data_IF_729677930861
#
_entry.id   IF_729677930861
#
_cell.length_a   1.000
_cell.length_b   1.000
_cell.length_c   1.000
_cell.angle_alpha   90.00
_cell.angle_beta   90.00
_cell.angle_gamma   90.00
#
_symmetry.space_group_name_H-M   'P 1'
#
loop_
_entity.id
_entity.type
_entity.pdbx_description
1 polymer ?
#
# COMPACT_ATOMS: atom_id res chain seq x y z
N UNK A 1 17.24 -36.43 25.24
CA UNK A 1 16.78 -34.55 24.26
C UNK A 1 17.63 -34.91 23.24
N UNK A 2 17.08 -34.79 21.99
CA UNK A 2 18.01 -35.12 20.74
C UNK A 2 18.58 -33.76 20.30
N UNK A 3 19.59 -33.95 19.24
CA UNK A 3 20.17 -33.42 18.05
C UNK A 3 18.98 -32.84 17.33
N UNK A 4 18.59 -33.89 16.95
CA UNK A 4 17.44 -33.90 15.93
C UNK A 4 16.16 -32.42 15.58
N UNK A 5 16.00 -31.97 16.85
CA UNK A 5 15.11 -30.85 17.53
C UNK A 5 15.14 -29.78 17.29
N UNK A 6 17.01 -29.45 16.96
CA UNK A 6 18.07 -27.90 16.69
C UNK A 6 18.31 -27.76 15.16
N UNK A 7 17.91 -29.26 14.36
CA UNK A 7 18.09 -29.11 12.81
C UNK A 7 16.68 -28.62 12.30
N UNK A 8 15.92 -28.81 13.23
CA UNK A 8 14.33 -28.16 12.22
C UNK A 8 14.03 -26.81 12.46
N UNK A 9 14.84 -26.48 13.52
CA UNK A 9 14.45 -24.88 14.00
C UNK A 9 14.99 -24.17 13.18
N UNK A 10 16.25 -24.55 12.57
CA UNK A 10 17.34 -23.80 11.88
C UNK A 10 17.35 -23.93 10.35
N UNK A 11 16.23 -24.73 9.96
CA UNK A 11 15.58 -24.57 8.52
C UNK A 11 14.46 -23.77 8.60
N UNK A 12 13.57 -23.42 9.49
CA UNK A 12 12.50 -22.82 9.57
C UNK A 12 13.05 -20.86 9.56
N UNK A 13 13.90 -20.97 9.91
CA UNK A 13 14.62 -19.45 10.08
C UNK A 13 14.95 -18.84 8.83
N UNK A 14 15.62 -20.12 8.30
CA UNK A 14 16.19 -19.69 6.89
C UNK A 14 15.53 -20.08 5.53
N UNK A 15 13.89 -20.36 6.08
CA UNK A 15 13.12 -20.34 4.75
C UNK A 15 12.42 -19.40 4.87
N UNK A 16 12.21 -18.34 5.95
CA UNK A 16 12.07 -17.08 5.95
C UNK A 16 12.72 -16.34 5.06
N UNK A 17 14.47 -16.35 5.26
CA UNK A 17 15.29 -15.86 4.74
C UNK A 17 15.54 -15.98 3.72
N UNK A 18 15.61 -16.87 3.02
CA UNK A 18 15.36 -17.15 1.55
C UNK A 18 14.60 -17.36 1.00
N UNK A 19 12.90 -17.28 1.32
CA UNK A 19 11.95 -16.55 0.76
C UNK A 19 12.46 -15.20 0.24
N UNK A 20 12.53 -14.58 1.16
CA UNK A 20 12.86 -13.26 0.79
C UNK A 20 14.28 -12.92 0.10
N UNK A 21 14.39 -13.96 -0.67
CA UNK A 21 15.20 -13.79 -1.84
C UNK A 21 14.59 -14.02 -3.13
N UNK A 22 13.38 -13.85 -3.37
CA UNK A 22 13.25 -14.04 -4.68
C UNK A 22 13.84 -12.65 -5.40
N UNK A 23 14.35 -13.03 -6.71
CA UNK A 23 14.45 -11.52 -6.86
C UNK A 23 13.49 -11.00 -7.14
N UNK A 24 13.33 -9.61 -7.20
CA UNK A 24 12.27 -8.81 -7.53
C UNK A 24 12.38 -8.92 -8.76
N UNK A 25 10.45 -9.34 -9.26
CA UNK A 25 10.78 -9.69 -10.82
C UNK A 25 10.63 -8.28 -11.52
N UNK A 26 10.61 -7.38 -10.78
CA UNK A 26 10.64 -5.89 -11.65
C UNK A 26 12.40 -5.53 -12.17
N UNK A 27 13.27 -6.03 -10.46
CA UNK A 27 14.48 -5.78 -11.02
C UNK A 27 15.34 -6.63 -12.36
N UNK A 28 14.66 -8.21 -12.66
CA UNK A 28 15.06 -8.95 -13.44
C UNK A 28 14.40 -8.42 -15.01
N UNK A 29 13.02 -8.25 -14.67
CA UNK A 29 12.68 -7.66 -15.88
C UNK A 29 13.24 -6.03 -16.38
N UNK A 30 13.79 -5.06 -15.67
CA UNK A 30 14.19 -4.08 -16.13
C UNK A 30 15.73 -4.57 -16.61
N UNK A 31 16.18 -4.85 -15.94
CA UNK A 31 17.83 -5.45 -16.15
C UNK A 31 17.41 -6.50 -18.08
N UNK A 32 16.87 -7.13 -17.93
CA UNK A 32 16.16 -7.55 -19.63
C UNK A 32 16.05 -7.07 -20.48
N UNK A 33 14.99 -5.84 -20.01
CA UNK A 33 14.60 -4.81 -21.00
C UNK A 33 15.79 -3.97 -21.51
N UNK A 34 17.22 -3.49 -20.54
CA UNK A 34 18.18 -2.70 -20.98
C UNK A 34 19.47 -3.33 -21.70
N UNK A 35 19.24 -5.04 -21.14
CA UNK A 35 20.13 -5.67 -22.51
C UNK A 35 19.11 -5.58 -23.83
N UNK A 36 18.13 -5.89 -24.03
CA UNK A 36 17.44 -5.73 -25.51
C UNK A 36 17.62 -4.23 -25.88
N UNK A 37 17.80 -3.25 -25.44
CA UNK A 37 18.17 -1.96 -26.03
C UNK A 37 19.69 -2.22 -26.27
N UNK A 38 20.19 -2.31 -25.31
CA UNK A 38 21.54 -2.54 -25.56
C UNK A 38 22.16 -3.51 -26.83
N UNK A 39 21.39 -4.37 -26.95
CA UNK A 39 21.10 -5.56 -28.03
C UNK A 39 20.79 -4.90 -29.38
N UNK A 40 19.67 -4.05 -29.42
CA UNK A 40 19.12 -3.00 -30.43
C UNK A 40 20.14 -1.94 -31.01
N UNK A 41 20.80 -1.60 -29.97
CA UNK A 41 21.76 -0.60 -30.47
C UNK A 41 23.53 -1.22 -31.04
N UNK A 42 23.35 -2.65 -30.47
CA UNK A 42 24.50 -3.21 -31.22
C UNK A 42 24.55 -3.53 -33.04
N UNK A 43 22.72 -4.07 -33.02
CA UNK A 43 22.07 -4.19 -34.42
C UNK A 43 22.52 -2.67 -35.55
N UNK A 44 22.11 -1.67 -34.59
CA UNK A 44 22.10 -0.03 -35.18
C UNK A 44 23.34 -0.06 -35.83
N UNK A 45 24.57 -0.25 -34.84
CA UNK A 45 25.95 -0.07 -35.10
C UNK A 45 26.16 -1.42 -36.22
N UNK A 46 25.80 -2.31 -36.03
CA UNK A 46 26.33 -3.58 -37.25
C UNK A 46 25.67 -3.05 -38.72
N UNK A 47 24.28 -2.30 -38.69
CA UNK A 47 23.84 -1.98 -40.11
C UNK A 47 25.14 -0.96 -40.36
N UNK A 48 25.28 0.39 -39.79
CA UNK A 48 26.06 1.20 -39.62
C UNK A 48 27.67 1.41 -40.57
N UNK A 49 28.37 0.20 -39.67
CA UNK A 49 29.60 -0.71 -40.17
C UNK A 49 29.49 -1.17 -41.80
N UNK A 50 28.40 -1.62 -41.92
CA UNK A 50 27.82 -2.74 -43.10
C UNK A 50 27.80 -1.88 -44.33
N UNK A 51 27.20 -0.54 -44.01
CA UNK A 51 26.76 0.70 -45.01
C UNK A 51 28.23 1.12 -45.33
N UNK A 52 28.87 1.31 -44.25
CA UNK A 52 30.27 1.78 -44.39
C UNK A 52 30.89 1.13 -45.29
N UNK A 53 30.66 -0.39 -45.15
CA UNK A 53 32.08 -1.44 -45.91
C UNK A 53 31.16 -0.78 -47.38
N UNK A 54 29.66 -0.75 -48.05
CA UNK A 54 29.17 -1.33 -48.57
C UNK A 54 29.65 0.39 -49.81
N UNK A 55 29.62 1.42 -49.04
CA UNK A 55 30.12 2.83 -49.76
C UNK A 55 31.29 2.68 -50.18
N UNK A 56 32.49 2.32 -49.45
CA UNK A 56 33.61 1.88 -49.64
C UNK A 56 34.17 1.24 -50.95
N UNK A 57 33.44 0.24 -50.70
CA UNK A 57 33.14 -0.37 -52.25
C UNK A 57 32.47 0.41 -53.49
N UNK A 58 31.47 0.39 -53.30
CA UNK A 58 30.94 1.36 -54.35
C UNK A 58 31.74 2.99 -54.65
N UNK A 59 32.56 3.52 -54.00
CA UNK A 59 33.90 4.71 -54.13
C UNK A 59 35.13 3.73 -54.74
N UNK A 60 35.15 2.72 -54.71
CA UNK A 60 36.29 1.48 -55.68
C UNK A 60 35.48 1.69 -56.89
N UNK A 61 34.19 1.05 -57.23
CA UNK A 61 33.68 0.65 -58.48
C UNK A 61 33.76 1.70 -59.23
N UNK A 62 33.49 3.31 -58.84
CA UNK A 62 33.34 4.55 -59.03
C UNK A 62 34.78 4.79 -59.92
N UNK A 63 35.98 4.60 -59.31
CA UNK A 63 37.20 4.66 -59.89
C UNK A 63 37.69 4.02 -60.71
N UNK A 64 37.26 2.72 -60.82
CA UNK A 64 37.23 2.00 -61.68
C UNK A 64 36.91 2.09 -63.04
N UNK A 65 35.49 2.53 -62.89
CA UNK A 65 34.62 3.33 -64.06
C UNK A 65 35.26 4.28 -64.65
N UNK A 66 35.58 5.07 -63.90
CA UNK A 66 36.31 6.52 -64.74
C UNK A 66 37.77 5.91 -65.29
N UNK A 67 38.80 4.41 -65.04
CA UNK A 67 39.45 4.28 -65.67
C UNK A 67 39.04 3.18 -66.55
N UNK A 68 37.95 2.91 -66.75
CA UNK A 68 37.35 2.61 -67.80
C UNK A 68 37.45 2.96 -69.10
N UNK A 69 36.87 4.54 -68.82
CA UNK A 69 36.20 5.51 -69.67
C UNK A 69 37.49 6.09 -70.27
N UNK A 70 38.39 6.34 -69.55
CA UNK A 70 40.13 7.08 -69.71
C UNK A 70 40.92 6.06 -70.82
N UNK A 71 41.00 4.66 -70.60
CA UNK A 71 41.63 3.51 -71.34
C UNK A 71 40.68 3.48 -72.48
N UNK A 72 39.14 3.75 -72.39
CA UNK A 72 38.12 4.19 -73.76
C UNK A 72 38.74 5.01 -74.49
N UNK A 73 38.65 6.09 -74.10
CA UNK A 73 38.89 7.26 -74.64
C UNK A 73 40.76 7.43 -75.48
N UNK A 74 41.65 6.42 -74.36
CA UNK A 74 43.09 5.83 -75.12
C UNK A 74 42.79 5.32 -76.22
N UNK A 75 41.94 3.91 -76.31
CA UNK A 75 41.55 3.16 -77.61
C UNK A 75 40.89 4.03 -78.77
N UNK A 76 40.25 4.95 -78.57
CA UNK A 76 39.95 5.42 -79.65
C UNK A 76 41.15 6.88 -80.63
N UNK A 77 41.49 7.46 -79.38
CA UNK A 77 42.61 8.51 -79.71
C UNK A 77 43.92 7.38 -80.80
N UNK A 78 44.15 6.05 -80.27
CA UNK A 78 45.10 4.98 -80.84
C UNK A 78 45.00 4.88 -81.92
N UNK A 79 43.50 4.31 -82.46
CA UNK A 79 42.91 4.17 -83.47
C UNK A 79 42.50 5.31 -84.84
N UNK A 80 42.63 6.80 -83.90
CA UNK A 80 42.74 7.57 -84.70
C UNK A 80 44.31 7.91 -85.39
N UNK A 81 45.17 7.39 -84.72
CA UNK A 81 46.41 7.55 -85.15
C UNK A 81 46.79 6.21 -85.78
N UNK A 82 46.26 5.24 -86.45
CA UNK A 82 46.08 3.96 -86.90
C UNK A 82 47.49 3.51 -86.24
N UNK A 83 47.35 3.65 -84.75
CA UNK A 83 48.50 2.75 -83.94
C UNK A 83 47.46 1.90 -83.03
N UNK A 84 47.08 0.76 -83.76
CA UNK A 84 46.47 -0.81 -83.62
C UNK A 84 47.28 -1.79 -82.06
N UNK A 85 48.31 -1.83 -81.83
CA UNK A 85 48.75 -1.95 -81.32
C UNK A 85 48.20 -1.48 -79.65
N UNK A 86 48.66 0.01 -79.83
CA UNK A 86 47.95 0.70 -77.98
C UNK A 86 46.82 0.94 -78.12
N UNK A 87 45.91 0.87 -79.05
CA UNK A 87 44.47 0.48 -79.27
C UNK A 87 44.04 -0.47 -78.86
N UNK A 88 44.52 -1.91 -79.00
CA UNK A 88 44.38 -3.38 -78.51
C UNK A 88 44.97 -3.30 -77.02
N UNK A 89 45.93 -2.93 -76.88
CA UNK A 89 46.62 -2.84 -74.87
C UNK A 89 45.62 -1.76 -74.14
N UNK A 90 45.13 -0.86 -74.97
CA UNK A 90 44.49 0.36 -74.31
C UNK A 90 42.81 -0.43 -73.69
N UNK A 91 42.36 -1.54 -74.74
CA UNK A 91 41.07 -2.06 -74.36
C UNK A 91 41.57 -3.34 -73.40
N UNK A 92 42.84 -4.25 -73.74
CA UNK A 92 43.05 -5.17 -72.71
C UNK A 92 42.85 -4.69 -71.05
N UNK A 93 43.26 -3.39 -71.08
CA UNK A 93 43.28 -2.85 -69.77
C UNK A 93 41.45 -2.60 -69.33
N UNK A 94 40.99 -1.92 -70.04
CA UNK A 94 39.60 -1.48 -70.39
C UNK A 94 38.86 -2.99 -69.70
N UNK A 95 39.07 -4.07 -70.51
CA UNK A 95 38.37 -5.32 -70.32
C UNK A 95 38.86 -5.92 -68.80
N UNK A 96 39.69 -5.96 -68.17
CA UNK A 96 40.34 -6.22 -67.19
C UNK A 96 39.71 -5.36 -65.64
N UNK A 97 39.75 -3.83 -66.29
CA UNK A 97 38.77 -2.96 -65.04
C UNK A 97 37.14 -3.07 -65.29
N UNK A 98 36.76 -3.61 -65.97
CA UNK A 98 35.22 -4.30 -66.25
C UNK A 98 35.28 -5.58 -65.91
N UNK A 99 35.82 -6.32 -65.62
CA UNK A 99 35.84 -7.97 -64.68
C UNK A 99 35.96 -7.40 -62.91
N UNK A 100 36.81 -6.46 -63.22
CA UNK A 100 36.73 -6.03 -61.47
C UNK A 100 35.52 -5.19 -61.10
N UNK A 101 34.75 -4.33 -61.83
CA UNK A 101 34.04 -3.84 -61.63
C UNK A 101 32.64 -4.30 -61.35
N UNK A 102 32.44 -6.08 -62.50
CA UNK A 102 31.52 -7.10 -62.20
C UNK A 102 31.49 -7.51 -60.95
N UNK A 103 32.87 -8.02 -60.61
CA UNK A 103 33.19 -8.57 -59.19
C UNK A 103 32.78 -7.28 -58.11
N UNK A 104 33.13 -6.28 -58.09
CA UNK A 104 32.88 -5.68 -56.75
C UNK A 104 31.05 -5.29 -57.03
N UNK A 105 30.33 -5.01 -58.21
CA UNK A 105 28.83 -5.25 -58.11
C UNK A 105 27.91 -6.80 -57.27
N UNK A 106 28.41 -7.62 -57.83
CA UNK A 106 28.20 -8.94 -57.01
C UNK A 106 28.31 -8.66 -55.28
N UNK A 107 29.66 -8.06 -54.78
CA UNK A 107 30.00 -7.83 -53.51
C UNK A 107 28.72 -6.85 -52.73
N UNK A 108 28.93 -5.85 -53.48
CA UNK A 108 27.99 -4.72 -53.42
C UNK A 108 26.23 -5.25 -53.42
N UNK A 109 25.75 -5.57 -54.03
CA UNK A 109 24.38 -6.05 -54.25
C UNK A 109 24.39 -7.15 -52.75
N UNK A 110 25.40 -8.56 -52.20
CA UNK A 110 25.43 -9.14 -51.63
C UNK A 110 25.29 -8.13 -49.96
N UNK A 111 26.15 -6.81 -50.12
CA UNK A 111 25.93 -6.58 -48.80
C UNK A 111 24.76 -5.67 -48.68
N UNK A 112 24.16 -5.54 -49.63
CA UNK A 112 22.75 -4.82 -49.70
C UNK A 112 22.00 -5.66 -49.40
N UNK A 113 21.67 -7.16 -49.47
CA UNK A 113 20.77 -7.61 -48.95
C UNK A 113 21.23 -8.21 -47.49
N UNK A 114 22.26 -8.27 -47.36
CA UNK A 114 22.88 -8.42 -45.60
C UNK A 114 22.24 -7.06 -44.83
N UNK A 115 21.96 -6.24 -45.77
CA UNK A 115 21.89 -4.55 -45.20
C UNK A 115 20.33 -5.00 -44.85
N UNK A 116 19.59 -5.19 -45.75
CA UNK A 116 18.27 -5.10 -45.90
C UNK A 116 17.35 -5.81 -44.42
N UNK A 117 18.16 -7.45 -44.70
CA UNK A 117 17.67 -8.15 -44.07
C UNK A 117 18.12 -7.89 -42.42
N UNK A 118 19.61 -6.92 -42.09
CA UNK A 118 19.62 -6.32 -40.77
C UNK A 118 18.88 -5.85 -40.60
N UNK A 119 18.07 -4.76 -41.15
CA UNK A 119 17.18 -3.22 -41.15
C UNK A 119 15.66 -4.28 -40.41
N UNK A 120 15.51 -5.35 -41.26
CA UNK A 120 14.08 -6.32 -40.62
C UNK A 120 14.05 -6.50 -39.46
N UNK A 121 15.54 -7.09 -39.16
CA UNK A 121 15.75 -7.91 -37.82
C UNK A 121 15.41 -6.54 -36.42
N UNK A 122 16.13 -5.69 -36.98
CA UNK A 122 16.50 -4.64 -35.86
C UNK A 122 14.70 -4.11 -35.94
N UNK A 123 14.03 -4.18 -37.01
CA UNK A 123 12.52 -4.00 -36.70
C UNK A 123 11.72 -4.64 -35.96
N UNK A 124 11.99 -5.72 -35.87
CA UNK A 124 11.43 -6.83 -35.53
C UNK A 124 11.67 -6.56 -33.96
N UNK A 125 13.10 -6.62 -33.70
CA UNK A 125 13.80 -6.90 -32.35
C UNK A 125 13.00 -5.42 -31.58
N UNK A 126 12.90 -4.42 -32.75
CA UNK A 126 12.17 -3.01 -31.95
C UNK A 126 10.54 -3.27 -31.19
N UNK A 127 10.22 -4.32 -32.43
CA UNK A 127 8.69 -4.56 -31.75
C UNK A 127 8.73 -5.03 -30.37
N UNK A 128 9.56 -6.55 -30.46
CA UNK A 128 9.72 -7.09 -29.26
C UNK A 128 10.43 -6.53 -27.96
N UNK A 129 10.70 -5.49 -27.92
CA UNK A 129 10.91 -4.40 -27.41
C UNK A 129 10.35 -3.79 -26.49
N UNK A 130 9.31 -3.12 -27.32
CA UNK A 130 8.45 -2.35 -27.04
C UNK A 130 7.03 -3.03 -26.53
N UNK A 131 6.83 -4.37 -27.07
CA UNK A 131 6.11 -5.25 -26.70
C UNK A 131 6.34 -5.92 -25.41
N UNK A 132 7.91 -5.99 -24.73
CA UNK A 132 8.18 -6.60 -23.35
C UNK A 132 8.01 -5.22 -22.34
N UNK A 133 8.39 -4.13 -22.84
CA UNK A 133 8.06 -2.86 -22.24
C UNK A 133 6.56 -3.05 -21.37
N UNK A 134 5.56 -3.49 -22.08
CA UNK A 134 4.51 -3.26 -21.79
C UNK A 134 4.13 -4.23 -21.07
N UNK A 135 4.36 -5.73 -21.13
CA UNK A 135 4.28 -6.22 -20.22
C UNK A 135 5.36 -6.69 -18.91
N UNK A 136 6.66 -5.46 -18.90
CA UNK A 136 7.13 -5.52 -18.00
C UNK A 136 6.62 -4.04 -16.77
N UNK A 137 5.95 -3.33 -17.15
CA UNK A 137 5.29 -2.27 -16.42
C UNK A 137 3.84 -3.43 -16.03
N UNK A 138 2.91 -3.97 -16.67
CA UNK A 138 2.17 -4.82 -16.10
C UNK A 138 2.32 -6.10 -15.16
N UNK A 139 3.05 -6.40 -15.62
CA UNK A 139 4.19 -7.35 -14.64
C UNK A 139 4.62 -6.55 -13.35
N UNK A 140 5.25 -5.72 -12.98
CA UNK A 140 5.32 -5.29 -12.11
C UNK A 140 4.45 -4.78 -11.19
N UNK A 141 3.51 -3.71 -11.95
CA UNK A 141 2.06 -3.27 -11.65
C UNK A 141 1.16 -4.62 -10.52
N UNK A 142 0.95 -5.51 -11.49
CA UNK A 142 0.53 -6.57 -10.74
C UNK A 142 1.30 -7.58 -9.18
N UNK A 143 2.39 -7.40 -9.83
CA UNK A 143 3.32 -7.40 -8.60
C UNK A 143 3.28 -6.81 -7.42
N UNK A 144 3.35 -5.08 -7.62
CA UNK A 144 2.37 -4.57 -6.09
C UNK A 144 1.63 -4.60 -5.76
N UNK A 145 0.54 -4.96 -6.48
CA UNK A 145 -0.92 -5.10 -6.05
C UNK A 145 -0.77 -6.37 -5.32
N UNK A 146 -0.21 -7.79 -5.82
CA UNK A 146 -0.37 -8.75 -4.85
C UNK A 146 0.37 -8.51 -3.69
N UNK A 147 1.70 -7.98 -3.36
CA UNK A 147 2.25 -7.50 -1.91
C UNK A 147 1.75 -6.61 -1.72
N UNK A 148 0.91 -5.20 -1.91
CA UNK A 148 -0.14 -4.99 -0.61
C UNK A 148 -1.43 -5.86 -0.41
N UNK A 149 -2.14 -6.77 -1.68
CA UNK A 149 -2.89 -7.58 -0.92
C UNK A 149 -2.59 -8.41 0.00
N UNK A 150 -1.10 -8.82 -0.04
CA UNK A 150 -0.25 -9.80 1.40
C UNK A 150 -0.73 -9.50 2.40
N UNK A 151 -0.01 -8.05 2.44
CA UNK A 151 0.50 -7.08 3.49
C UNK A 151 -0.78 -6.76 4.06
N UNK A 152 -2.19 -6.45 3.43
CA UNK A 152 -3.65 -6.11 4.18
C UNK A 152 -4.06 -7.49 4.35
N UNK A 153 -3.92 -8.54 3.77
CA UNK A 153 -4.30 -9.73 4.85
C UNK A 153 -3.63 -10.56 6.09
N UNK A 154 -2.17 -10.00 5.64
CA UNK A 154 -1.22 -10.16 6.61
C UNK A 154 -2.05 -9.34 8.26
N UNK A 155 -2.18 -8.14 7.81
CA UNK A 155 -2.75 -7.05 9.06
C UNK A 155 -4.02 -7.95 9.78
N UNK A 156 -5.02 -7.72 8.59
CA UNK A 156 -6.46 -8.55 8.90
C UNK A 156 -5.90 -10.07 10.20
N UNK A 157 -5.21 -10.86 9.47
CA UNK A 157 -5.38 -11.63 10.41
C UNK A 157 -4.32 -11.31 11.65
N UNK A 158 -3.31 -10.74 11.77
CA UNK A 158 -2.72 -10.49 12.70
C UNK A 158 -3.55 -9.41 13.82
N UNK A 159 -4.27 -8.93 13.32
CA UNK A 159 -5.34 -8.06 14.17
C UNK A 159 -6.54 -8.99 14.30
N UNK A 160 -6.58 -9.80 13.79
CA UNK A 160 -8.16 -11.09 13.91
C UNK A 160 -7.60 -11.93 15.50
N UNK A 161 -6.43 -11.96 15.63
CA UNK A 161 -5.52 -12.46 16.97
C UNK A 161 -5.92 -11.39 18.04
N UNK A 162 -5.70 -9.93 17.52
CA UNK A 162 -5.96 -8.60 18.76
C UNK A 162 -7.36 -8.51 18.59
N UNK A 163 -7.91 -8.82 18.22
CA UNK A 163 -9.32 -8.91 17.95
C UNK A 163 -10.49 -9.57 18.77
N UNK A 164 -10.14 -10.97 18.76
CA UNK A 164 -10.50 -12.19 19.78
C UNK A 164 -9.85 -11.53 21.07
N UNK A 165 -8.80 -11.44 21.33
CA UNK A 165 -8.38 -10.80 22.50
C UNK A 165 -9.26 -9.41 23.26
N UNK A 166 -9.90 -9.02 22.22
CA UNK A 166 -10.85 -7.66 22.76
C UNK A 166 -11.98 -8.01 22.93
N UNK A 167 -12.42 -8.96 22.22
CA UNK A 167 -14.43 -9.49 21.84
C UNK A 167 -14.21 -10.20 23.54
N UNK A 168 -13.02 -11.32 23.99
CA UNK A 168 -13.31 -11.66 25.71
C UNK A 168 -13.02 -10.82 26.07
N UNK A 169 -12.57 -10.15 26.43
CA UNK A 169 -12.75 -8.72 27.16
C UNK A 169 -13.66 -8.23 27.48
N UNK A 170 -14.51 -7.88 26.45
CA UNK A 170 -15.90 -7.09 26.74
C UNK A 170 -17.00 -8.35 26.44
N UNK A 171 -17.28 -9.45 26.47
CA UNK A 171 -17.74 -10.59 27.26
C UNK A 171 -17.60 -10.81 28.45
N UNK A 172 -16.58 -10.79 29.02
CA UNK A 172 -16.43 -10.82 30.30
C UNK A 172 -16.58 -9.13 31.31
N UNK A 173 -16.79 -8.02 30.61
CA UNK A 173 -17.36 -7.10 31.02
C UNK A 173 -18.92 -7.31 31.30
N UNK A 174 -19.36 -7.52 30.42
CA UNK A 174 -20.83 -7.46 30.14
C UNK A 174 -21.22 -8.71 31.23
N UNK A 175 -20.86 -9.66 31.37
CA UNK A 175 -21.15 -10.93 32.42
C UNK A 175 -20.91 -10.17 33.77
N UNK A 176 -19.88 -9.10 34.11
CA UNK A 176 -19.81 -8.62 35.04
C UNK A 176 -20.82 -7.93 35.42
N UNK A 177 -21.19 -6.93 34.63
CA UNK A 177 -21.87 -6.03 34.55
C UNK A 177 -23.61 -6.43 34.69
N UNK A 178 -23.73 -7.81 34.23
CA UNK A 178 -25.04 -8.75 34.27
C UNK A 178 -24.96 -9.15 35.62
N UNK A 179 -23.97 -9.82 35.95
CA UNK A 179 -23.64 -10.32 37.40
C UNK A 179 -24.17 -9.16 38.67
N UNK A 180 -23.79 -8.01 38.46
CA UNK A 180 -23.98 -6.81 39.03
C UNK A 180 -25.29 -6.00 39.29
N UNK A 181 -25.89 -6.07 37.82
CA UNK A 181 -27.27 -5.67 37.99
C UNK A 181 -28.42 -6.65 38.86
N UNK A 182 -27.82 -8.29 38.38
CA UNK A 182 -28.73 -9.23 38.88
C UNK A 182 -28.91 -9.11 40.50
N UNK A 183 -27.34 -9.11 41.00
CA UNK A 183 -27.16 -8.41 42.40
C UNK A 183 -27.95 -6.98 43.11
N UNK A 184 -28.00 -6.22 42.18
CA UNK A 184 -28.71 -5.03 42.35
C UNK A 184 -29.98 -5.32 42.82
N UNK A 185 -30.54 -6.31 41.75
CA UNK A 185 -32.42 -6.57 41.67
C UNK A 185 -32.58 -7.31 42.51
N UNK A 186 -31.64 -8.29 43.14
CA UNK A 186 -32.07 -9.02 44.00
C UNK A 186 -32.04 -8.48 45.45
N UNK A 187 -31.22 -7.72 45.89
CA UNK A 187 -30.83 -6.48 46.83
C UNK A 187 -32.28 -5.64 46.96
N UNK A 188 -32.64 -5.33 45.88
CA UNK A 188 -34.08 -4.37 45.51
C UNK A 188 -35.15 -5.47 45.87
N UNK A 189 -35.43 -6.36 45.66
CA UNK A 189 -36.59 -7.53 45.76
C UNK A 189 -36.29 -7.67 47.69
N UNK A 190 -35.34 -8.09 48.05
CA UNK A 190 -34.73 -8.24 49.26
C UNK A 190 -35.00 -7.39 50.44
N UNK A 191 -34.88 -5.89 50.04
CA UNK A 191 -35.89 -5.05 50.41
C UNK A 191 -36.84 -4.65 50.50
N UNK A 192 -37.63 -5.23 49.14
CA UNK A 192 -39.30 -4.68 49.28
C UNK A 192 -39.79 -5.58 49.96
N UNK A 193 -39.56 -6.88 50.03
CA UNK A 193 -39.84 -8.05 50.94
C UNK A 193 -39.76 -8.04 52.30
N UNK A 194 -38.72 -7.29 52.67
CA UNK A 194 -38.81 -6.88 54.25
C UNK A 194 -37.41 -7.82 54.45
N UNK A 195 -36.78 -8.80 54.09
CA UNK A 195 -36.08 -9.63 54.78
C UNK A 195 -34.52 -9.20 55.05
N UNK A 196 -33.82 -7.84 54.25
CA UNK A 196 -33.00 -7.31 54.40
C UNK A 196 -32.82 -6.76 55.83
N UNK A 197 -33.88 -5.84 56.08
CA UNK A 197 -34.18 -5.35 57.11
C UNK A 197 -34.19 -6.00 58.48
N UNK A 198 -34.58 -7.61 58.22
CA UNK A 198 -34.57 -8.64 58.85
C UNK A 198 -33.20 -9.50 59.17
N UNK A 199 -32.49 -9.38 58.23
CA UNK A 199 -30.87 -9.57 58.30
C UNK A 199 -29.90 -8.97 59.21
N UNK A 200 -30.14 -7.23 58.99
CA UNK A 200 -29.32 -6.30 59.54
C UNK A 200 -29.27 -5.99 60.78
N UNK A 201 -30.78 -6.17 60.80
CA UNK A 201 -31.03 -5.80 62.59
C UNK A 201 -30.25 -7.05 63.86
N UNK A 202 -29.36 -6.60 64.38
CA UNK A 202 -28.96 -7.25 65.73
C UNK A 202 -30.54 -7.46 66.61
N UNK A 203 -31.29 -7.30 66.44
CA UNK A 203 -32.46 -7.41 67.43
C UNK A 203 -33.23 -8.72 67.15
N UNK A 204 -33.02 -9.45 68.12
CA UNK A 204 -33.36 -10.98 68.36
C UNK A 204 -34.96 -10.82 68.15
N UNK A 205 -35.93 -12.37 67.65
CA UNK A 205 -37.02 -12.20 68.04
C UNK A 205 -38.08 -11.69 69.03
N UNK A 206 -37.44 -12.04 70.05
CA UNK A 206 -37.78 -11.81 71.50
C UNK A 206 -37.50 -10.13 71.99
N UNK A 207 -36.84 -9.45 71.25
CA UNK A 207 -36.60 -7.77 71.68
C UNK A 207 -37.79 -7.53 70.42
N UNK A 208 -38.27 -7.61 69.37
CA UNK A 208 -39.28 -7.69 68.68
C UNK A 208 -41.01 -7.40 69.35
N UNK A 209 -40.57 -8.51 70.35
CA UNK A 209 -42.06 -9.13 71.02
C UNK A 209 -42.14 -7.97 71.96
N UNK A 210 -41.01 -8.26 72.49
CA UNK A 210 -41.28 -6.38 73.53
C UNK A 210 -41.43 -5.42 73.14
N UNK A 211 -40.38 -4.60 72.04
CA UNK A 211 -40.91 -3.23 71.46
C UNK A 211 -42.43 -3.75 71.10
N UNK A 212 -43.15 -4.25 70.25
CA UNK A 212 -44.66 -4.54 70.33
C UNK A 212 -45.24 -4.70 71.27
N UNK A 213 -45.71 -5.76 72.78
CA UNK A 213 -45.78 -5.73 73.96
C UNK A 213 -45.71 -4.27 74.70
N UNK A 214 -44.91 -3.46 74.36
CA UNK A 214 -44.29 -2.15 74.79
C UNK A 214 -44.91 -1.04 73.98
N UNK A 215 -45.23 -0.94 73.21
CA UNK A 215 -46.11 -0.44 72.26
C UNK A 215 -47.90 -0.61 72.69
N UNK A 216 -48.18 -1.62 72.52
CA UNK A 216 -49.85 -1.85 72.94
C UNK A 216 -49.80 -1.25 74.37
N UNK A 217 -48.56 -1.62 75.58
CA UNK A 217 -48.56 -0.90 77.03
C UNK A 217 -48.53 0.44 77.23
N UNK A 218 -48.19 1.11 75.58
CA UNK A 218 -48.02 2.48 75.34
C UNK A 218 -49.45 2.94 74.89
N UNK A 219 -49.59 2.65 73.92
CA UNK A 219 -51.55 2.70 73.61
C UNK A 219 -52.53 2.91 74.51
N UNK A 220 -52.29 1.61 75.43
CA UNK A 220 -53.03 1.24 76.57
C UNK A 220 -53.24 2.02 77.39
N UNK A 221 -51.80 2.90 77.97
CA UNK A 221 -51.51 3.88 78.70
C UNK A 221 -51.86 5.44 78.28
N UNK A 222 -51.39 5.30 77.22
CA UNK A 222 -52.12 7.17 76.05
C UNK A 222 -53.58 6.97 76.06
N UNK A 223 -54.36 5.64 75.66
CA UNK A 223 -55.57 5.77 75.84
C UNK A 223 -56.32 5.56 77.64
N UNK A 224 -55.83 5.01 78.65
CA UNK A 224 -55.93 5.60 79.43
C UNK A 224 -55.84 7.36 80.25
N UNK A 225 -54.34 7.58 80.03
CA UNK A 225 -54.45 9.32 79.76
C UNK A 225 -55.71 9.84 79.19
N UNK A 226 -55.94 9.68 77.79
CA UNK A 226 -57.24 10.03 77.23
C UNK A 226 -58.00 9.87 77.57
N UNK A 227 -58.42 9.06 78.50
CA UNK A 227 -60.06 8.56 79.44
C UNK A 227 -59.68 9.51 80.94
N UNK A 228 -58.36 9.87 81.00
CA UNK A 228 -58.46 10.45 82.15
C UNK A 228 -58.89 12.27 82.17
N UNK A 229 -58.33 12.66 80.65
CA UNK A 229 -58.83 13.97 80.07
C UNK A 229 -59.83 14.20 79.62
N UNK A 230 -60.82 13.49 79.30
CA UNK A 230 -61.95 13.59 78.98
C UNK A 230 -63.08 13.93 80.22
N UNK A 231 -62.45 13.89 81.37
CA UNK A 231 -63.15 14.15 82.94
C UNK A 231 -62.86 14.94 83.50
N UNK A 232 -61.96 16.01 83.09
CA UNK A 232 -61.74 17.49 83.54
C UNK A 232 -61.44 18.71 82.54
N UNK A 233 -61.98 18.64 81.90
CA UNK A 233 -62.15 20.05 81.00
C UNK A 233 -63.56 21.03 81.09
N UNK A 234 -63.50 21.62 81.93
CA UNK A 234 -64.48 22.93 82.54
C UNK A 234 -64.27 23.71 82.98
N UNK A 235 -63.87 24.97 82.44
CA UNK A 235 -63.37 26.72 82.41
C UNK A 235 -61.68 26.86 82.20
N UNK A 236 -61.84 28.04 81.64
CA UNK A 236 -60.95 29.01 81.64
C UNK A 236 -59.57 28.85 81.18
N UNK A 237 -59.73 28.93 79.61
CA UNK A 237 -59.54 30.51 78.70
C UNK A 237 -58.34 31.54 78.73
N UNK A 238 -58.46 32.00 77.63
CA UNK A 238 -57.58 33.08 77.13
C UNK A 238 -56.16 33.56 77.04
N UNK A 239 -55.38 33.07 75.52
CA UNK A 239 -54.49 33.98 75.08
C UNK A 239 -53.45 34.19 75.31
N UNK A 240 -52.26 34.37 74.80
CA UNK A 240 -52.19 35.07 72.98
C UNK A 240 -51.13 34.66 72.53
N UNK A 241 -50.04 34.44 71.27
CA UNK A 241 -49.01 35.26 70.83
C UNK A 241 -48.45 33.57 70.35
N UNK A 242 -48.04 34.27 68.79
CA UNK A 242 -46.58 34.70 67.72
C UNK A 242 -45.25 34.47 68.09
N UNK A 243 -44.25 33.90 67.68
CA UNK A 243 -44.31 34.20 66.05
C UNK A 243 -43.06 33.91 65.93
N UNK A 244 -42.59 33.34 64.84
CA UNK A 244 -41.73 33.73 63.62
C UNK A 244 -40.05 33.07 63.65
N UNK A 245 -38.98 32.42 63.24
CA UNK A 245 -38.88 32.60 61.73
C UNK A 245 -38.38 31.43 61.24
N UNK A 246 -38.20 31.33 60.21
CA UNK A 246 -38.57 32.21 58.76
C UNK A 246 -36.50 32.33 58.25
N UNK A 247 -36.58 31.50 56.80
CA UNK A 247 -35.08 32.17 56.22
C UNK A 247 -34.25 30.48 56.32
N UNK A 248 -34.05 30.25 54.69
CA UNK A 248 -33.72 30.87 53.54
C UNK A 248 -32.41 30.42 53.51
N UNK A 249 -31.79 29.37 52.81
CA UNK A 249 -30.95 29.64 51.41
C UNK A 249 -31.11 28.51 50.46
N UNK A 250 -31.68 27.82 49.33
CA UNK A 250 -31.41 28.56 48.25
C UNK A 250 -30.10 28.04 47.22
N UNK A 251 -29.83 26.88 47.19
CA UNK A 251 -29.92 26.61 45.60
C UNK A 251 -29.34 27.30 44.54
N UNK A 252 -28.80 27.18 43.57
CA UNK A 252 -28.15 25.44 43.00
C UNK A 252 -26.83 25.83 42.46
N UNK A 253 -26.54 24.81 41.84
CA UNK A 253 -25.91 23.75 40.01
C UNK A 253 -25.74 25.11 39.49
N UNK A 254 -25.04 25.41 38.74
CA UNK A 254 -24.21 23.99 37.77
C UNK A 254 -23.52 24.81 36.80
N UNK A 255 -22.31 25.12 36.07
CA UNK A 255 -21.99 25.21 34.40
C UNK A 255 -21.01 23.52 33.91
N UNK A 256 -21.45 22.95 32.72
CA UNK A 256 -20.71 22.38 32.26
C UNK A 256 -20.56 22.64 31.25
N UNK A 257 -19.48 22.58 30.34
CA UNK A 257 -19.37 23.41 28.92
C UNK A 257 -18.51 22.01 27.92
N UNK A 258 -19.26 21.25 27.16
CA UNK A 258 -19.13 20.73 26.09
C UNK A 258 -18.31 21.33 24.92
N UNK A 259 -17.12 20.59 24.35
CA UNK A 259 -17.09 20.81 22.69
C UNK A 259 -15.79 19.75 22.19
N UNK A 260 -16.42 18.92 21.35
CA UNK A 260 -16.08 17.79 20.75
C UNK A 260 -15.18 17.78 19.60
N UNK A 261 -13.89 17.07 19.12
CA UNK A 261 -13.39 16.72 17.94
C UNK A 261 -13.69 17.90 16.68
N UNK A 262 -12.61 17.96 16.06
CA UNK A 262 -12.05 17.47 14.40
C UNK A 262 -10.84 17.40 13.89
N UNK A 263 -10.02 16.60 13.58
CA UNK A 263 -8.95 16.15 12.46
C UNK A 263 -7.42 17.19 12.57
N UNK A 264 -6.92 16.37 11.75
CA UNK A 264 -5.50 16.19 11.42
C UNK A 264 -5.48 17.57 10.16
N UNK A 265 -4.56 18.33 9.94
CA UNK A 265 -3.93 18.10 8.37
C UNK A 265 -2.24 18.95 8.74
N UNK A 266 -1.11 18.02 8.40
CA UNK A 266 0.42 18.78 8.61
C UNK A 266 0.21 19.73 7.23
N UNK A 267 0.42 21.33 7.38
CA UNK A 267 1.19 22.20 6.17
C UNK A 267 2.46 21.71 6.41
N UNK A 268 3.29 21.46 5.58
CA UNK A 268 4.61 21.35 5.56
C UNK A 268 4.53 21.84 3.97
N UNK A 269 4.98 23.22 3.39
CA UNK A 269 5.53 23.88 2.43
C UNK A 269 5.41 22.65 1.01
N UNK A 270 4.92 23.03 0.23
CA UNK A 270 4.82 22.75 -1.55
C UNK A 270 4.71 23.83 -2.37
N UNK A 271 5.49 24.41 -2.84
CA UNK A 271 5.03 25.58 -3.79
C UNK A 271 6.07 26.90 -3.91
N UNK A 272 7.34 26.69 -4.93
CA UNK A 272 8.17 27.77 -5.32
C UNK A 272 9.17 27.15 -5.87
N UNK A 273 9.57 26.32 -7.06
CA UNK A 273 10.45 26.61 -7.92
C UNK A 273 10.09 25.68 -8.80
N UNK A 274 9.25 26.43 -10.25
CA UNK A 274 9.02 25.68 -11.83
C UNK A 274 9.70 26.69 -12.47
N UNK A 275 10.91 27.20 -12.66
CA UNK A 275 11.36 27.64 -13.59
C UNK A 275 13.03 27.91 -13.86
N UNK A 276 13.39 26.81 -14.54
CA UNK A 276 14.68 26.33 -15.18
C UNK A 276 15.02 25.31 -15.70
N UNK A 277 14.33 24.73 -16.68
CA UNK A 277 14.23 24.07 -17.92
C UNK A 277 13.50 24.74 -19.06
N UNK A 278 14.67 25.72 -19.94
CA UNK A 278 14.12 25.86 -21.09
C UNK A 278 15.08 26.75 -22.09
N UNK A 279 16.52 26.53 -21.93
CA UNK A 279 17.42 26.93 -22.17
C UNK A 279 18.23 25.90 -22.33
N UNK A 280 18.46 25.01 -23.51
CA UNK A 280 19.34 24.08 -24.42
C UNK A 280 18.60 22.99 -24.95
N UNK A 281 17.88 23.64 -25.99
CA UNK A 281 18.25 23.10 -26.87
C UNK A 281 18.85 24.30 -28.17
#
# INVERSE_FOLDING_TARGET
>A
MGILSRASYVIRSKVNALLNRAEDPGQTLDYSYEQLRDELQNVKQGIADLTTQKKRLEIQKRRLEENVEKHNEQARKAVEQDRDDLARKALEKKKQKMNQIENLEGQIADLERKQDNLIEQKDQLQRQIEEFRTRKETMKARYEAAEASARVNEAMTGAGDQMEDIARTIERAEERTEEMEARSAALDELRESGALDNAVSDKSSLDRELEELSTDASVDRELDTLKSEMGKAEEADAEAGEDLDADLETDPAEDVNLEDLEKEVSESEVDAELEEVKEEE
#
